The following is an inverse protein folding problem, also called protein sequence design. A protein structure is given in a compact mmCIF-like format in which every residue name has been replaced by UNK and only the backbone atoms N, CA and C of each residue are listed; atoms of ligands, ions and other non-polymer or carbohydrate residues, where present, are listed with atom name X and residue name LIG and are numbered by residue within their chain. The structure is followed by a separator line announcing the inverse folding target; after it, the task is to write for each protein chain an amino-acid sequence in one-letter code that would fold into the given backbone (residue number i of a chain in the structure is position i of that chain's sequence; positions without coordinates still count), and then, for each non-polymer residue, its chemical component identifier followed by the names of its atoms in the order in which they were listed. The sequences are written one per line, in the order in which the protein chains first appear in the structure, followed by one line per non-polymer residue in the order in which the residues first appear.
data_IF_062969810526
#
_entry.id   IF_062969810526
#
_cell.length_a   1.000
_cell.length_b   1.000
_cell.length_c   1.000
_cell.angle_alpha   90.00
_cell.angle_beta   90.00
_cell.angle_gamma   90.00
#
_symmetry.space_group_name_H-M   'P 1'
#
loop_
_entity.id
_entity.type
_entity.pdbx_description
1 polymer ?
#
# COMPACT_ATOMS: atom_id res chain seq x y z
N UNK A 1 21.76 0.59 30.65
CA UNK A 1 20.38 0.11 29.39
C UNK A 1 20.52 -1.13 28.89
N UNK A 2 19.39 -1.90 29.28
CA UNK A 2 19.32 -3.16 28.06
C UNK A 2 18.68 -2.62 26.42
N UNK A 3 19.51 -2.27 26.17
CA UNK A 3 19.97 -2.45 24.26
C UNK A 3 19.38 -4.39 24.31
N UNK A 4 18.06 -4.42 24.17
CA UNK A 4 17.63 -5.67 23.51
C UNK A 4 18.44 -5.44 22.47
N UNK A 5 19.09 -7.10 22.20
CA UNK A 5 19.67 -7.18 21.17
C UNK A 5 18.33 -7.35 20.01
N UNK A 6 19.18 -6.89 18.95
CA UNK A 6 18.30 -7.18 17.70
C UNK A 6 18.14 -8.17 17.10
N UNK A 7 16.68 -8.44 16.67
CA UNK A 7 16.41 -9.80 16.27
C UNK A 7 16.96 -10.29 15.36
N UNK A 8 17.42 -9.70 14.85
CA UNK A 8 18.56 -10.46 13.11
C UNK A 8 20.13 -9.82 13.59
N UNK A 9 20.62 -10.35 13.49
CA UNK A 9 22.77 -10.41 14.18
C UNK A 9 23.71 -11.07 13.06
N UNK A 10 23.07 -12.14 12.30
CA UNK A 10 23.66 -13.38 11.08
C UNK A 10 23.18 -12.81 10.02
N UNK A 11 23.77 -13.00 9.25
CA UNK A 11 23.24 -13.48 7.74
C UNK A 11 24.02 -14.35 7.92
N UNK A 12 24.06 -15.97 7.97
CA UNK A 12 24.63 -17.20 7.64
C UNK A 12 25.29 -17.81 6.57
N UNK A 13 24.69 -16.99 5.61
CA UNK A 13 25.16 -17.34 4.34
C UNK A 13 25.70 -16.13 3.21
N UNK A 14 25.69 -14.94 3.79
CA UNK A 14 26.03 -13.53 3.44
C UNK A 14 27.05 -13.21 3.93
N UNK A 15 28.66 -13.64 3.75
CA UNK A 15 29.19 -13.23 5.21
C UNK A 15 29.90 -11.86 4.73
N UNK A 16 29.74 -10.84 3.73
CA UNK A 16 29.85 -9.78 3.41
C UNK A 16 29.02 -8.59 3.13
N UNK A 17 27.81 -9.02 3.84
CA UNK A 17 26.55 -8.24 4.41
C UNK A 17 26.71 -7.96 6.11
N UNK A 18 25.75 -6.97 6.48
CA UNK A 18 25.79 -6.58 8.07
C UNK A 18 24.45 -5.75 7.54
N UNK A 19 23.94 -6.40 8.91
CA UNK A 19 22.62 -5.80 9.45
C UNK A 19 22.43 -4.66 10.06
N UNK A 20 22.11 -3.33 9.77
CA UNK A 20 22.69 -2.26 11.01
C UNK A 20 20.61 -1.38 11.35
N UNK A 21 20.55 -2.04 12.43
CA UNK A 21 18.93 -2.02 12.91
C UNK A 21 19.00 -0.05 12.77
N UNK A 22 18.44 0.53 11.79
CA UNK A 22 18.03 2.33 11.76
C UNK A 22 17.57 2.69 13.02
N UNK A 23 16.00 1.90 13.33
CA UNK A 23 15.07 2.35 14.45
C UNK A 23 14.27 1.02 14.70
N UNK A 24 14.02 1.04 15.84
CA UNK A 24 13.03 0.41 16.72
C UNK A 24 11.95 0.71 17.23
N UNK A 25 10.68 -0.26 17.30
CA UNK A 25 9.38 0.06 18.34
C UNK A 25 9.98 0.38 19.58
N UNK A 26 9.20 1.85 20.44
CA UNK A 26 10.16 2.07 21.39
C UNK A 26 11.23 3.20 21.43
N UNK A 27 11.47 3.16 20.30
CA UNK A 27 12.48 4.07 20.40
C UNK A 27 11.66 5.49 19.87
N UNK A 28 12.48 6.83 20.88
CA UNK A 28 12.37 8.01 20.96
C UNK A 28 13.43 9.17 20.35
N UNK A 29 12.75 9.48 19.96
CA UNK A 29 13.84 10.85 19.01
C UNK A 29 12.65 12.32 18.62
N UNK A 30 13.65 13.36 18.60
CA UNK A 30 12.95 14.34 18.55
C UNK A 30 11.76 14.79 17.36
N UNK A 31 11.05 15.47 17.52
CA UNK A 31 9.44 15.28 17.24
C UNK A 31 9.81 16.34 16.14
N UNK A 32 9.42 16.01 15.08
CA UNK A 32 9.62 16.92 13.45
C UNK A 32 8.51 17.73 13.09
N UNK A 33 8.72 18.59 13.32
CA UNK A 33 7.43 19.79 12.75
C UNK A 33 7.79 20.59 11.46
N UNK A 34 6.59 21.15 10.77
CA UNK A 34 6.72 22.03 9.70
C UNK A 34 6.31 21.22 8.42
N UNK A 35 6.70 21.63 7.18
CA UNK A 35 6.39 20.90 5.84
C UNK A 35 7.59 20.84 4.99
N UNK A 36 7.37 19.56 4.65
CA UNK A 36 8.40 19.16 3.33
C UNK A 36 9.15 20.40 2.83
N UNK A 37 10.46 20.18 3.00
CA UNK A 37 11.41 20.82 2.40
C UNK A 37 11.40 22.11 3.73
N UNK A 38 10.94 22.33 4.30
CA UNK A 38 11.07 23.60 5.66
C UNK A 38 10.64 22.84 7.18
N UNK A 39 10.87 21.64 6.80
CA UNK A 39 11.40 21.19 8.47
C UNK A 39 11.68 21.27 9.52
N UNK A 40 11.55 21.49 10.87
CA UNK A 40 12.60 22.18 11.82
C UNK A 40 12.42 20.53 12.99
N UNK A 41 13.28 20.60 13.73
CA UNK A 41 13.72 19.78 14.94
C UNK A 41 12.98 20.04 15.97
N UNK A 42 12.46 19.66 16.90
CA UNK A 42 12.01 20.12 17.93
C UNK A 42 13.25 19.71 19.25
N UNK A 43 13.06 20.74 20.01
CA UNK A 43 14.10 20.92 21.33
C UNK A 43 13.81 20.29 22.50
N UNK A 44 12.03 19.65 22.41
CA UNK A 44 12.08 19.52 23.79
C UNK A 44 10.76 19.00 23.99
N UNK A 45 10.46 18.38 22.36
CA UNK A 45 9.56 17.21 22.00
C UNK A 45 9.84 16.11 21.21
N UNK A 46 9.65 14.84 21.83
CA UNK A 46 9.67 13.99 21.08
C UNK A 46 8.68 13.14 20.80
N UNK A 47 9.15 12.28 19.64
CA UNK A 47 8.47 11.15 18.93
C UNK A 47 8.57 9.80 19.29
N UNK A 48 7.36 8.89 19.48
CA UNK A 48 8.18 7.79 19.97
C UNK A 48 7.52 6.60 18.35
N UNK A 49 8.57 5.92 18.05
CA UNK A 49 7.93 4.72 16.90
C UNK A 49 7.00 3.85 17.60
N UNK A 50 6.54 3.97 17.26
CA UNK A 50 4.90 2.52 17.82
C UNK A 50 4.19 1.61 16.98
N UNK A 51 4.24 0.60 17.19
CA UNK A 51 2.91 -0.43 16.82
C UNK A 51 3.85 -1.58 16.09
N UNK A 52 3.12 -1.81 14.46
CA UNK A 52 4.33 -2.63 13.69
C UNK A 52 4.68 -1.98 12.74
N UNK A 53 5.51 -1.43 12.72
CA UNK A 53 6.11 -0.84 11.05
C UNK A 53 6.06 -1.52 9.93
N UNK A 54 5.77 -1.66 8.86
CA UNK A 54 5.81 -2.42 7.88
C UNK A 54 5.61 -1.49 6.89
N UNK A 55 4.98 -1.23 5.53
CA UNK A 55 4.81 -0.72 4.34
C UNK A 55 5.84 0.62 4.68
N UNK A 56 7.36 0.75 3.87
CA UNK A 56 8.13 1.65 3.66
C UNK A 56 8.30 2.40 2.53
N UNK A 57 8.68 3.91 2.72
CA UNK A 57 8.83 4.55 0.98
C UNK A 57 9.96 5.31 1.16
N UNK A 58 11.08 5.57 0.67
CA UNK A 58 12.42 6.53 0.90
C UNK A 58 12.29 7.68 0.09
N UNK A 59 12.18 8.72 0.61
CA UNK A 59 12.43 10.08 -0.23
C UNK A 59 13.48 10.96 0.34
N UNK A 60 14.24 11.05 -1.07
CA UNK A 60 15.74 11.64 -0.23
C UNK A 60 16.09 13.22 -0.56
N UNK A 61 16.65 13.98 -0.14
CA UNK A 61 17.44 15.20 -0.61
C UNK A 61 18.92 15.02 -0.31
N UNK A 62 20.06 15.91 -0.65
CA UNK A 62 21.23 16.21 -0.32
C UNK A 62 21.69 15.70 1.19
N UNK A 63 20.35 16.53 1.99
CA UNK A 63 20.91 16.62 2.64
C UNK A 63 20.37 15.61 4.40
N UNK A 64 19.71 14.84 3.75
CA UNK A 64 18.06 13.87 4.89
C UNK A 64 18.07 12.71 3.65
N UNK A 65 17.53 11.49 4.53
CA UNK A 65 16.31 10.54 3.72
C UNK A 65 15.32 10.86 4.82
N UNK A 66 14.06 10.65 4.11
CA UNK A 66 12.98 10.92 5.11
C UNK A 66 12.69 9.35 4.61
N UNK A 67 11.89 8.55 5.78
CA UNK A 67 11.19 7.10 5.11
C UNK A 67 9.85 7.49 6.12
N UNK A 68 8.96 7.28 5.05
CA UNK A 68 7.41 6.81 5.26
C UNK A 68 7.42 5.58 5.77
N UNK A 69 6.34 5.34 6.95
CA UNK A 69 6.23 3.79 7.38
C UNK A 69 4.56 4.14 7.46
N UNK A 70 4.38 3.21 7.13
CA UNK A 70 2.70 2.57 7.53
C UNK A 70 3.44 1.67 8.82
N UNK A 71 1.64 1.74 9.83
CA UNK A 71 1.79 1.35 11.48
C UNK A 71 0.48 0.57 11.27
N UNK A 72 0.71 -0.59 10.90
CA UNK A 72 -0.34 -1.78 10.95
C UNK A 72 -0.70 -2.42 12.41
N UNK A 73 -1.73 -1.16 12.80
CA UNK A 73 -2.46 -0.89 13.84
C UNK A 73 -3.26 -0.98 14.00
N UNK A 74 -4.30 -1.88 14.68
CA UNK A 74 -5.74 -2.13 15.22
C UNK A 74 -6.15 -0.64 15.29
N UNK A 75 -7.74 -0.28 14.54
CA UNK A 75 -8.40 1.12 15.18
C UNK A 75 -8.25 1.31 16.82
N UNK A 76 -8.88 0.31 17.60
CA UNK A 76 -8.95 0.72 19.17
C UNK A 76 -7.94 0.46 20.00
N UNK A 77 -6.29 0.43 19.04
CA UNK A 77 -5.41 0.31 19.54
C UNK A 77 -4.57 2.19 20.28
N UNK A 78 -4.27 2.22 21.33
CA UNK A 78 -4.22 3.32 21.71
C UNK A 78 -2.19 3.73 22.35
N UNK A 79 -1.63 4.72 21.42
CA UNK A 79 -0.66 4.84 21.76
C UNK A 79 0.00 6.64 22.02
N UNK A 80 1.09 6.75 22.35
CA UNK A 80 1.95 8.28 22.74
C UNK A 80 1.78 8.88 20.85
N UNK A 81 1.26 9.83 20.98
CA UNK A 81 2.16 11.01 20.18
C UNK A 81 3.10 11.01 20.21
N UNK A 82 3.82 11.88 21.58
CA UNK A 82 5.09 11.96 21.85
C UNK A 82 5.11 11.72 23.36
N UNK A 83 6.13 11.55 23.84
CA UNK A 83 6.88 10.86 24.86
C UNK A 83 7.02 11.92 25.90
N UNK A 84 7.66 13.21 25.95
CA UNK A 84 7.64 13.79 26.72
C UNK A 84 5.91 14.74 26.65
N UNK A 85 5.08 14.71 26.27
CA UNK A 85 3.46 14.90 25.87
C UNK A 85 2.54 14.38 26.13
N UNK A 86 1.43 15.15 26.63
CA UNK A 86 0.14 14.83 26.60
C UNK A 86 -0.73 14.38 25.44
N UNK A 87 -0.04 14.04 24.52
CA UNK A 87 -0.62 13.78 23.01
C UNK A 87 -0.66 12.07 23.17
N UNK A 88 -1.89 11.82 22.44
CA UNK A 88 -2.19 10.22 21.94
C UNK A 88 -2.96 10.24 20.58
N UNK A 89 -2.75 9.20 20.01
CA UNK A 89 -3.07 8.69 18.53
C UNK A 89 -3.93 7.38 18.84
N UNK A 90 -4.94 7.14 18.11
CA UNK A 90 -5.86 5.44 17.98
C UNK A 90 -5.43 5.28 16.87
N UNK A 91 -5.28 3.84 16.64
CA UNK A 91 -5.24 3.33 14.87
C UNK A 91 -4.43 3.58 14.68
N UNK A 92 -4.54 2.76 13.33
CA UNK A 92 -2.99 3.27 12.04
C UNK A 92 -2.68 4.17 12.25
N UNK A 93 -1.48 4.64 11.35
CA UNK A 93 -1.01 5.56 10.76
C UNK A 93 0.26 5.66 9.58
N UNK A 94 0.49 6.97 9.36
CA UNK A 94 1.44 6.98 8.84
C UNK A 94 2.41 7.79 9.42
N UNK A 95 3.97 7.24 9.79
CA UNK A 95 4.99 8.12 10.12
C UNK A 95 5.69 8.62 9.19
N UNK A 96 6.20 9.36 9.59
CA UNK A 96 7.79 10.13 8.55
C UNK A 96 9.19 10.57 9.48
N UNK A 97 9.78 9.72 9.43
CA UNK A 97 11.25 10.16 10.10
C UNK A 97 12.29 10.42 8.87
N UNK A 98 13.44 11.19 9.78
CA UNK A 98 14.35 11.56 8.91
C UNK A 98 15.17 11.11 9.60
N UNK A 99 16.18 11.11 8.72
CA UNK A 99 17.86 10.53 8.90
C UNK A 99 18.45 11.51 8.35
N UNK A 100 20.00 10.97 8.69
CA UNK A 100 21.09 12.40 8.21
C UNK A 100 21.64 11.33 6.82
N UNK A 101 22.19 11.84 5.65
CA UNK A 101 22.67 11.30 4.33
C UNK A 101 23.75 9.91 4.99
N UNK A 102 24.39 9.49 6.73
CA UNK A 102 25.02 8.70 6.62
C UNK A 102 24.10 7.55 7.74
N UNK A 103 22.64 7.61 7.58
CA UNK A 103 21.60 6.97 8.04
C UNK A 103 21.36 6.88 9.60
N UNK A 104 21.82 8.40 10.01
CA UNK A 104 21.40 8.65 11.51
C UNK A 104 20.38 9.07 11.53
N UNK A 105 19.59 8.19 12.89
CA UNK A 105 18.23 8.61 13.14
C UNK A 105 18.10 10.33 13.49
N UNK A 106 17.77 11.24 12.89
CA UNK A 106 17.11 12.72 13.74
C UNK A 106 16.16 12.91 14.42
N UNK A 107 15.12 12.55 13.59
CA UNK A 107 13.62 13.02 14.31
C UNK A 107 12.38 11.77 13.40
N UNK A 108 11.22 12.10 13.98
CA UNK A 108 10.24 11.63 13.40
C UNK A 108 9.23 12.25 13.82
N UNK A 109 8.48 11.89 12.96
CA UNK A 109 6.63 13.06 13.70
C UNK A 109 5.40 11.81 12.76
N UNK A 110 4.37 11.78 13.50
CA UNK A 110 2.92 11.56 12.54
C UNK A 110 2.68 12.23 11.61
N UNK A 111 2.75 11.52 10.52
CA UNK A 111 2.43 12.12 9.18
C UNK A 111 0.52 12.96 9.21
N UNK A 112 0.00 11.98 9.12
CA UNK A 112 -1.58 12.11 8.83
C UNK A 112 -2.08 12.88 10.26
N UNK A 113 -2.50 14.51 10.50
CA UNK A 113 -2.92 15.37 10.94
C UNK A 113 -4.27 15.57 10.69
N UNK A 114 -4.66 15.57 9.56
CA UNK A 114 -6.35 15.86 9.14
C UNK A 114 -6.50 14.78 7.87
N UNK A 115 -7.72 14.29 7.54
CA UNK A 115 -8.54 13.77 7.17
C UNK A 115 -9.76 14.24 6.26
N UNK A 116 -9.25 14.72 5.16
CA UNK A 116 -10.19 15.41 3.90
C UNK A 116 -10.91 14.54 3.36
N UNK A 117 -12.70 14.26 3.79
CA UNK A 117 -13.22 13.85 2.85
C UNK A 117 -13.95 14.09 1.87
N UNK A 118 -14.26 12.80 0.75
CA UNK A 118 -14.27 13.64 -0.64
C UNK A 118 -16.16 14.58 -0.49
N UNK A 119 -16.74 14.41 0.81
CA UNK A 119 -17.93 15.35 0.92
C UNK A 119 -17.74 16.57 1.09
N UNK A 120 -15.90 16.93 1.34
CA UNK A 120 -15.23 17.61 1.96
C UNK A 120 -15.59 18.32 3.43
N UNK A 121 -15.74 17.12 4.14
CA UNK A 121 -15.87 17.25 5.25
C UNK A 121 -14.40 17.18 6.14
N UNK A 122 -13.41 17.93 6.97
CA UNK A 122 -11.98 17.67 7.34
C UNK A 122 -12.30 17.55 8.71
N UNK A 123 -11.65 16.39 9.40
CA UNK A 123 -11.39 15.89 10.34
C UNK A 123 -9.92 16.17 10.84
N UNK A 124 -9.81 16.57 11.78
CA UNK A 124 -8.07 17.03 12.80
C UNK A 124 -7.83 16.13 13.18
N UNK A 125 -6.79 15.22 13.88
CA UNK A 125 -6.23 14.89 14.84
C UNK A 125 -6.41 15.64 16.28
N UNK A 126 -7.18 14.87 17.37
CA UNK A 126 -7.13 15.63 18.49
C UNK A 126 -6.05 14.41 19.50
N UNK A 127 -5.21 15.67 19.84
CA UNK A 127 -4.18 14.86 20.41
C UNK A 127 -4.81 14.25 21.93
N UNK A 128 -5.94 15.23 22.39
CA UNK A 128 -6.23 14.41 23.81
C UNK A 128 -6.97 13.22 24.01
N UNK A 129 -8.07 13.54 22.74
CA UNK A 129 -8.46 12.00 22.54
C UNK A 129 -7.66 10.81 21.85
N UNK A 130 -6.87 11.53 20.81
CA UNK A 130 -6.30 10.28 19.94
C UNK A 130 -7.34 10.25 18.45
N UNK A 131 -8.72 10.60 18.93
CA UNK A 131 -8.99 10.32 17.32
C UNK A 131 -9.41 11.66 16.59
N UNK A 132 -9.26 11.67 15.58
CA UNK A 132 -9.54 12.58 14.43
C UNK A 132 -11.23 12.99 14.38
N UNK A 133 -11.30 14.48 14.39
CA UNK A 133 -12.43 15.08 14.95
C UNK A 133 -12.91 15.76 14.05
N UNK A 134 -14.13 16.18 13.77
CA UNK A 134 -14.43 17.31 13.03
C UNK A 134 -14.91 18.82 13.92
N UNK A 135 -15.38 19.60 13.23
CA UNK A 135 -15.48 20.84 14.28
C UNK A 135 -16.68 20.85 15.32
N UNK A 136 -17.30 19.86 14.28
CA UNK A 136 -18.76 19.59 15.60
C UNK A 136 -18.17 18.56 16.74
N UNK A 137 -16.99 18.13 16.59
CA UNK A 137 -16.62 17.16 17.32
C UNK A 137 -17.05 16.15 17.14
N UNK A 138 -17.29 15.49 16.03
CA UNK A 138 -17.67 14.14 15.31
C UNK A 138 -16.38 13.19 15.37
N UNK A 139 -16.64 11.83 15.31
CA UNK A 139 -15.09 11.43 15.25
C UNK A 139 -15.74 11.25 13.91
N UNK A 140 -13.66 10.45 13.50
CA UNK A 140 -13.83 10.11 11.68
C UNK A 140 -14.32 8.65 12.02
N UNK A 141 -14.71 8.26 10.97
CA UNK A 141 -15.38 6.76 11.03
C UNK A 141 -15.22 6.03 9.85
N UNK A 142 -14.87 4.54 9.93
CA UNK A 142 -14.93 4.00 8.73
C UNK A 142 -15.32 2.78 8.99
N UNK A 143 -16.58 2.52 8.39
CA UNK A 143 -17.47 1.46 8.43
C UNK A 143 -17.90 1.81 9.79
N UNK A 144 -17.71 0.99 10.95
CA UNK A 144 -18.01 0.42 11.93
C UNK A 144 -17.09 0.80 12.83
N UNK A 145 -15.63 1.14 12.64
CA UNK A 145 -14.50 1.78 13.55
C UNK A 145 -13.98 3.22 13.55
N UNK A 146 -13.55 3.92 14.64
CA UNK A 146 -13.12 5.24 14.41
C UNK A 146 -11.82 5.08 14.08
N UNK A 147 -11.18 6.01 13.72
CA UNK A 147 -10.04 6.20 12.93
C UNK A 147 -9.40 5.33 12.05
N UNK A 148 -8.59 5.20 11.84
CA UNK A 148 -7.76 4.02 10.43
C UNK A 148 -7.45 2.71 11.52
N UNK A 149 -7.20 1.37 10.20
CA UNK A 149 -7.11 0.43 10.98
C UNK A 149 -6.01 -0.27 10.09
N UNK A 150 -4.94 -0.74 10.33
CA UNK A 150 -4.49 -2.10 9.52
C UNK A 150 -3.96 -1.11 8.39
N UNK A 151 -3.04 -0.25 8.25
CA UNK A 151 -2.36 0.32 7.28
C UNK A 151 -0.83 -0.76 7.26
N UNK A 152 -1.04 -1.97 6.32
CA UNK A 152 -0.20 -2.51 6.12
C UNK A 152 0.95 -2.22 4.96
N UNK A 153 1.38 -3.39 3.83
CA UNK A 153 1.99 -2.01 2.98
C UNK A 153 1.79 -0.62 2.67
N UNK A 154 2.72 -0.29 1.62
CA UNK A 154 2.84 0.93 0.96
C UNK A 154 3.56 1.76 -0.06
N UNK A 155 3.12 2.64 -0.66
CA UNK A 155 4.00 3.14 -1.66
C UNK A 155 4.21 4.53 -2.21
N UNK A 156 5.64 4.92 -1.80
CA UNK A 156 5.34 6.21 -2.50
C UNK A 156 6.14 6.65 -4.05
N UNK A 157 5.28 7.62 -4.32
CA UNK A 157 5.24 7.53 -5.47
C UNK A 157 6.26 9.20 -5.17
N UNK A 158 7.65 9.16 -5.23
CA UNK A 158 8.24 9.91 -5.25
C UNK A 158 8.49 11.64 -6.15
N UNK A 159 7.72 10.79 -7.34
CA UNK A 159 7.57 12.14 -7.65
C UNK A 159 6.58 12.19 -8.89
N UNK A 160 5.65 12.98 -9.84
CA UNK A 160 4.91 12.59 -10.67
C UNK A 160 3.38 13.05 -10.46
N UNK A 161 3.46 13.67 -9.49
CA UNK A 161 2.06 14.03 -8.65
C UNK A 161 2.09 15.59 -7.72
N UNK A 162 0.78 15.84 -8.23
CA UNK A 162 0.86 17.26 -7.37
C UNK A 162 0.27 17.10 -5.95
N UNK A 163 0.78 18.04 -4.55
CA UNK A 163 -0.15 18.15 -3.84
C UNK A 163 -1.19 18.98 -3.65
N UNK A 164 -1.75 19.63 -2.64
CA UNK A 164 -2.94 20.22 -2.38
C UNK A 164 -2.87 21.51 -2.98
N UNK A 165 -1.62 22.44 -2.54
CA UNK A 165 -0.98 23.87 -3.35
C UNK A 165 -0.71 23.68 -4.79
N UNK A 166 -0.84 22.64 -5.87
CA UNK A 166 -1.05 22.36 -6.86
C UNK A 166 0.87 22.19 -6.92
N UNK A 167 1.77 21.76 -6.50
CA UNK A 167 3.12 21.71 -6.47
C UNK A 167 3.72 20.42 -6.72
N UNK A 168 4.81 20.05 -7.44
CA UNK A 168 4.47 18.93 -7.51
C UNK A 168 5.63 18.69 -6.29
N UNK A 169 5.61 16.84 -5.90
CA UNK A 169 6.08 16.39 -4.76
C UNK A 169 5.61 15.27 -4.36
N UNK A 170 5.84 14.15 -3.49
CA UNK A 170 6.07 13.15 -3.07
C UNK A 170 4.50 12.73 -2.49
N UNK A 171 3.83 11.38 -2.91
CA UNK A 171 2.71 10.85 -2.05
C UNK A 171 2.85 9.98 -2.43
N UNK A 172 2.37 9.26 -0.68
CA UNK A 172 2.21 8.47 0.27
C UNK A 172 1.08 7.65 -0.11
N UNK A 173 0.73 6.85 -0.74
CA UNK A 173 -0.58 5.96 -0.94
C UNK A 173 -0.54 4.54 0.20
N UNK A 174 -1.58 4.97 1.43
CA UNK A 174 -1.82 4.35 2.43
C UNK A 174 -3.02 2.95 2.43
N UNK A 175 -2.91 1.76 2.02
CA UNK A 175 -3.70 1.16 1.64
C UNK A 175 -4.10 0.33 3.15
N UNK A 176 -5.69 0.50 3.31
CA UNK A 176 -6.11 -0.05 4.49
C UNK A 176 -6.56 -1.66 4.13
N UNK A 177 -6.04 -2.78 5.59
CA UNK A 177 -6.13 -3.63 5.30
C UNK A 177 -6.90 -4.18 6.74
N UNK A 178 -8.22 -3.42 6.51
CA UNK A 178 -9.41 -4.05 7.81
C UNK A 178 -10.71 -4.11 7.60
N UNK A 179 -10.99 -4.99 6.75
CA UNK A 179 -12.28 -5.64 6.88
C UNK A 179 -13.05 -5.33 5.45
N UNK A 180 -14.51 -5.61 5.03
CA UNK A 180 -15.04 -5.07 4.15
C UNK A 180 -14.96 -3.71 3.43
N UNK A 181 -15.29 -2.70 4.48
CA UNK A 181 -15.71 -1.14 3.99
C UNK A 181 -14.17 -0.49 4.32
N UNK A 182 -13.08 -1.11 4.02
CA UNK A 182 -11.72 -0.40 4.31
C UNK A 182 -11.46 -0.03 2.72
N UNK A 183 -11.00 1.16 2.98
CA UNK A 183 -10.53 1.69 1.87
C UNK A 183 -9.14 2.44 1.42
N UNK A 184 -8.74 2.84 0.87
CA UNK A 184 -7.62 3.33 0.15
C UNK A 184 -7.36 4.93 0.17
N UNK A 185 -5.89 5.56 0.81
CA UNK A 185 -5.84 6.76 1.38
C UNK A 185 -4.45 7.26 0.14
N UNK A 186 -4.28 8.30 0.11
CA UNK A 186 -3.08 9.45 -0.36
C UNK A 186 -3.10 10.17 0.42
N UNK A 187 -1.73 9.63 1.68
CA UNK A 187 -1.44 11.02 1.77
C UNK A 187 -0.70 12.54 1.49
N UNK A 188 -0.58 13.51 1.68
CA UNK A 188 -0.20 14.57 1.08
C UNK A 188 0.88 14.95 2.20
N UNK A 189 2.11 15.31 1.39
CA UNK A 189 3.10 16.39 1.85
C UNK A 189 2.79 17.00 2.94
N UNK A 190 1.65 17.71 3.20
CA UNK A 190 1.30 18.65 4.37
C UNK A 190 0.41 18.22 5.56
N UNK A 191 0.36 16.26 5.43
CA UNK A 191 -0.55 15.92 6.23
C UNK A 191 -2.01 15.44 6.41
N UNK A 192 -2.41 16.14 5.16
CA UNK A 192 -3.73 15.65 5.13
C UNK A 192 -3.68 14.30 4.21
N UNK A 193 -4.53 13.56 4.53
CA UNK A 193 -5.25 12.11 3.96
C UNK A 193 -6.62 12.54 3.12
N UNK A 194 -6.65 11.98 2.25
CA UNK A 194 -7.83 11.94 1.32
C UNK A 194 -8.04 10.29 0.96
N UNK A 195 -9.50 10.08 0.69
CA UNK A 195 -9.56 8.47 0.57
C UNK A 195 -9.84 8.34 -1.26
N UNK A 196 -9.30 7.87 -1.45
CA UNK A 196 -9.35 6.92 -3.48
C UNK A 196 -10.88 6.31 -3.41
N UNK A 197 -11.91 6.82 -3.53
CA UNK A 197 -13.35 6.19 -3.07
C UNK A 197 -13.12 5.29 -4.46
N UNK A 198 -12.80 5.77 -5.58
CA UNK A 198 -12.95 4.95 -6.79
C UNK A 198 -12.39 3.97 -6.60
N UNK A 199 -11.52 3.43 -6.23
CA UNK A 199 -10.81 2.39 -5.25
C UNK A 199 -11.15 1.23 -4.97
N UNK A 200 -12.74 1.13 -4.89
CA UNK A 200 -13.27 0.30 -4.53
C UNK A 200 -12.84 0.01 -2.71
N UNK A 201 -14.20 -0.96 -2.11
CA UNK A 201 -14.12 -1.00 -0.58
C UNK A 201 -13.62 -2.65 -0.38
N UNK A 202 -12.19 -2.82 0.20
CA UNK A 202 -12.42 -4.53 0.32
C UNK A 202 -10.86 -3.99 1.30
N UNK A 203 -10.02 -5.14 2.02
CA UNK A 203 -8.83 -5.15 2.79
C UNK A 203 -7.55 -5.13 1.90
N UNK A 204 -7.13 -3.86 1.42
CA UNK A 204 -6.07 -3.59 0.16
C UNK A 204 -4.72 -4.25 1.00
N UNK A 205 -3.96 -4.70 0.60
CA UNK A 205 -2.60 -4.73 1.19
C UNK A 205 -1.96 -3.71 0.49
N UNK A 206 -1.84 -3.53 -0.85
CA UNK A 206 -0.87 -2.47 -1.69
C UNK A 206 -1.85 -1.44 -2.61
N UNK A 207 -1.43 -0.25 -2.60
CA UNK A 207 -1.85 0.50 -3.63
C UNK A 207 -0.80 1.44 -4.39
N UNK A 208 -0.33 0.44 -5.63
CA UNK A 208 0.90 1.01 -6.29
C UNK A 208 0.27 1.98 -7.28
N UNK A 209 1.56 3.15 -7.67
CA UNK A 209 0.95 3.86 -8.86
C UNK A 209 2.11 3.79 -9.95
N UNK A 210 1.52 3.34 -11.14
CA UNK A 210 2.14 2.65 -11.96
C UNK A 210 3.24 4.09 -12.43
N UNK A 211 4.63 4.13 -12.34
CA UNK A 211 5.20 5.26 -13.25
C UNK A 211 5.14 5.78 -13.75
N UNK A 212 5.08 5.54 -15.33
CA UNK A 212 4.26 5.93 -16.46
C UNK A 212 3.31 6.68 -16.61
N UNK A 213 2.26 6.31 -15.81
CA UNK A 213 0.81 7.52 -15.34
C UNK A 213 0.86 8.18 -14.92
N UNK A 214 1.69 8.90 -14.28
CA UNK A 214 1.63 9.79 -12.85
C UNK A 214 1.34 11.37 -13.65
N UNK A 215 0.80 12.32 -13.34
CA UNK A 215 0.27 13.51 -13.69
C UNK A 215 2.13 14.28 -14.07
N UNK A 216 2.99 14.12 -13.67
CA UNK A 216 4.35 14.80 -14.04
C UNK A 216 4.59 14.55 -15.62
N UNK A 217 4.30 12.60 -15.81
CA UNK A 217 4.45 12.08 -17.25
C UNK A 217 3.79 12.76 -18.61
N UNK A 218 2.71 13.68 -17.99
CA UNK A 218 2.06 14.32 -19.17
C UNK A 218 0.97 12.91 -20.20
N UNK A 219 0.87 11.79 -19.45
CA UNK A 219 0.19 10.83 -19.77
C UNK A 219 -1.52 10.82 -20.09
N UNK A 220 -2.31 12.29 -19.36
CA UNK A 220 -3.70 12.43 -19.28
C UNK A 220 -4.53 11.74 -18.32
N UNK A 221 -4.13 10.51 -17.64
CA UNK A 221 -4.31 8.91 -17.25
C UNK A 221 -3.74 9.09 -16.15
N UNK A 222 -4.21 8.35 -14.93
CA UNK A 222 -3.45 8.33 -13.62
C UNK A 222 -4.12 6.44 -13.17
N UNK A 223 -3.25 5.78 -13.63
CA UNK A 223 -3.18 4.32 -13.01
C UNK A 223 -2.89 3.73 -11.52
N UNK A 224 -3.65 3.29 -11.13
CA UNK A 224 -3.17 2.63 -9.46
C UNK A 224 -3.38 1.35 -9.91
N UNK A 225 -2.62 0.25 -8.98
CA UNK A 225 -3.02 -0.99 -9.18
C UNK A 225 -3.46 -1.46 -7.82
N UNK A 226 -4.51 -2.40 -7.11
CA UNK A 226 -4.14 -2.57 -5.91
C UNK A 226 -4.97 -3.85 -5.75
N UNK A 227 -3.85 -4.37 -4.53
CA UNK A 227 -3.93 -5.66 -4.10
C UNK A 227 -5.17 -5.86 -2.91
N UNK A 228 -6.24 -7.19 -3.50
CA UNK A 228 -6.40 -7.64 -1.79
C UNK A 228 -6.13 -9.16 -1.15
N UNK A 229 -5.77 -8.66 -0.17
CA UNK A 229 -5.47 -9.50 0.81
C UNK A 229 -6.51 -10.60 1.49
N UNK A 230 -7.19 -11.57 0.88
CA UNK A 230 -8.28 -12.55 1.16
C UNK A 230 -7.74 -13.54 0.75
N UNK A 231 -8.66 -14.49 1.24
CA UNK A 231 -8.39 -15.98 0.59
C UNK A 231 -8.98 -15.62 -0.68
N UNK A 232 -9.82 -15.51 -1.23
CA UNK A 232 -10.47 -15.11 -2.52
C UNK A 232 -10.14 -13.90 -3.17
N UNK A 233 -8.92 -13.28 -2.43
CA UNK A 233 -8.35 -11.86 -3.05
C UNK A 233 -8.05 -11.79 -4.52
N UNK A 234 -8.15 -10.44 -5.20
CA UNK A 234 -8.74 -10.12 -6.54
C UNK A 234 -7.62 -8.92 -6.54
N UNK A 235 -6.29 -9.04 -7.40
CA UNK A 235 -5.98 -7.92 -8.00
C UNK A 235 -7.08 -6.61 -9.09
N UNK A 236 -6.91 -5.37 -8.39
CA UNK A 236 -7.92 -4.36 -9.63
C UNK A 236 -6.52 -3.62 -9.52
N UNK A 237 -7.51 -2.56 -10.64
CA UNK A 237 -6.93 -1.23 -11.67
C UNK A 237 -7.88 -0.27 -11.93
N UNK A 238 -7.19 0.53 -10.86
CA UNK A 238 -8.04 1.82 -11.20
C UNK A 238 -6.97 3.09 -12.48
N UNK A 239 -8.10 3.49 -13.13
CA UNK A 239 -7.81 4.52 -14.23
C UNK A 239 -8.81 5.72 -14.27
N UNK A 240 -7.91 6.48 -13.65
CA UNK A 240 -8.61 7.92 -13.87
C UNK A 240 -8.12 8.56 -14.82
N UNK A 241 -8.93 10.32 -14.96
CA UNK A 241 -8.59 10.57 -15.81
C UNK A 241 -7.81 12.40 -15.32
N UNK A 242 -6.75 12.82 -15.56
CA UNK A 242 -6.11 13.78 -14.94
C UNK A 242 -6.71 15.17 -15.76
N UNK A 243 -7.32 16.05 -14.92
CA UNK A 243 -7.90 17.18 -15.51
C UNK A 243 -7.43 18.38 -14.66
N UNK A 244 -7.96 19.54 -15.32
CA UNK A 244 -7.80 20.86 -14.47
C UNK A 244 -8.00 20.93 -12.98
N UNK A 245 -8.87 20.39 -13.02
CA UNK A 245 -10.27 20.19 -11.65
C UNK A 245 -9.54 19.13 -10.73
N UNK A 246 -8.66 17.96 -11.25
CA UNK A 246 -8.44 17.00 -10.51
C UNK A 246 -7.32 16.79 -11.30
N UNK A 247 -5.83 17.16 -11.06
CA UNK A 247 -4.78 16.94 -11.76
C UNK A 247 -3.94 15.33 -11.96
N UNK A 248 -4.00 14.79 -10.40
CA UNK A 248 -4.00 13.89 -9.84
C UNK A 248 -4.69 12.28 -10.33
N UNK A 249 -5.98 12.37 -11.25
CA UNK A 249 -6.99 12.00 -11.74
C UNK A 249 -7.73 10.86 -10.61
N UNK A 250 -7.45 11.42 -9.32
CA UNK A 250 -8.24 10.09 -8.26
C UNK A 250 -9.94 10.57 -7.76
N UNK A 251 -10.42 11.74 -8.52
CA UNK A 251 -11.69 11.50 -8.53
C UNK A 251 -12.35 10.60 -9.54
N UNK A 252 -12.32 11.24 -10.57
CA UNK A 252 -13.05 10.00 -11.29
C UNK A 252 -12.57 9.38 -12.23
N UNK A 253 -12.69 8.22 -12.14
CA UNK A 253 -12.21 6.54 -12.71
C UNK A 253 -13.08 6.24 -12.64
N UNK A 254 -12.51 4.55 -13.49
CA UNK A 254 -12.91 3.64 -14.07
C UNK A 254 -11.82 2.70 -12.99
N UNK A 255 -12.73 1.43 -11.87
CA UNK A 255 -12.10 0.60 -11.54
C UNK A 255 -12.44 -0.75 -12.78
N UNK A 256 -11.27 -1.45 -12.68
CA UNK A 256 -11.41 -2.89 -13.35
C UNK A 256 -10.37 -4.02 -11.94
N UNK A 257 -11.10 -5.36 -12.52
CA UNK A 257 -10.74 -6.20 -11.87
C UNK A 257 -9.71 -7.15 -12.67
N UNK A 258 -8.92 -8.14 -12.37
CA UNK A 258 -7.88 -8.97 -13.07
C UNK A 258 -8.79 -10.23 -13.20
N UNK A 259 -8.98 -10.56 -14.88
CA UNK A 259 -9.64 -11.80 -15.24
C UNK A 259 -8.06 -12.90 -16.09
N UNK A 260 -7.84 -13.75 -15.92
CA UNK A 260 -6.62 -14.70 -16.00
C UNK A 260 -7.36 -16.05 -16.88
N UNK A 261 -7.00 -16.36 -18.24
CA UNK A 261 -7.36 -17.21 -19.34
C UNK A 261 -6.35 -17.28 -20.14
N UNK A 262 -6.25 -18.77 -20.54
CA UNK A 262 -5.51 -19.38 -21.49
C UNK A 262 -6.22 -18.73 -23.44
N UNK A 263 -5.37 -18.93 -23.92
CA UNK A 263 -6.00 -18.70 -25.25
C UNK A 263 -7.37 -19.32 -25.74
N UNK A 264 -7.78 -20.22 -25.15
CA UNK A 264 -8.80 -20.80 -25.42
C UNK A 264 -10.20 -20.20 -24.89
N UNK A 265 -10.43 -19.21 -23.47
CA UNK A 265 -10.75 -18.49 -23.05
C UNK A 265 -10.85 -19.64 -21.70
N UNK A 266 -10.17 -20.55 -21.68
CA UNK A 266 -10.50 -21.04 -19.66
C UNK A 266 -10.25 -20.39 -18.63
N UNK A 267 -10.88 -19.44 -17.81
CA UNK A 267 -10.50 -19.15 -16.69
C UNK A 267 -9.82 -20.28 -16.02
N UNK A 268 -8.97 -18.92 -14.91
CA UNK A 268 -7.75 -19.59 -14.10
C UNK A 268 -8.24 -19.02 -13.09
N UNK A 269 -8.15 -19.38 -11.50
CA UNK A 269 -8.46 -19.32 -9.80
C UNK A 269 -8.08 -19.91 -9.40
N UNK A 270 -8.11 -19.67 -7.95
CA UNK A 270 -7.33 -20.14 -6.86
C UNK A 270 -5.71 -20.61 -7.28
N UNK A 271 -4.91 -19.61 -8.45
CA UNK A 271 -3.68 -19.86 -8.34
C UNK A 271 -3.79 -20.97 -9.04
N UNK A 272 -4.38 -21.82 -9.99
CA UNK A 272 -3.97 -23.03 -10.94
C UNK A 272 -3.41 -22.77 -12.01
N UNK A 273 -2.60 -21.60 -12.03
CA UNK A 273 -2.07 -20.84 -13.55
C UNK A 273 -0.64 -22.02 -13.36
N UNK A 274 -0.39 -22.66 -14.61
CA UNK A 274 0.83 -23.37 -14.98
C UNK A 274 2.11 -22.52 -14.74
N UNK A 275 3.14 -22.73 -13.93
CA UNK A 275 4.37 -21.70 -13.80
C UNK A 275 4.50 -21.63 -15.43
N UNK A 276 5.53 -20.94 -15.69
CA UNK A 276 6.28 -20.10 -16.83
C UNK A 276 5.81 -20.22 -18.38
N UNK A 277 4.04 -20.18 -18.21
CA UNK A 277 2.95 -20.29 -19.38
C UNK A 277 2.76 -19.03 -19.41
N UNK A 278 2.81 -18.41 -20.56
CA UNK A 278 2.36 -16.76 -20.89
C UNK A 278 0.80 -16.79 -20.76
N UNK A 279 -0.55 -16.69 -20.44
CA UNK A 279 -1.40 -16.23 -20.42
C UNK A 279 -2.01 -15.05 -21.08
N UNK A 280 -3.36 -14.88 -21.27
CA UNK A 280 -4.24 -13.77 -21.24
C UNK A 280 -4.50 -13.19 -20.33
N UNK A 281 -4.66 -11.91 -19.55
CA UNK A 281 -4.71 -11.07 -18.62
C UNK A 281 -6.01 -10.07 -19.35
N UNK A 282 -6.83 -9.86 -18.85
CA UNK A 282 -7.98 -9.11 -19.06
C UNK A 282 -8.59 -8.39 -17.91
N UNK A 283 -8.66 -6.95 -17.93
CA UNK A 283 -9.40 -6.17 -17.05
C UNK A 283 -10.96 -5.94 -17.57
N UNK A 284 -11.45 -6.58 -16.46
CA UNK A 284 -13.47 -6.34 -16.16
C UNK A 284 -13.70 -5.29 -15.75
N UNK A 285 -14.39 -4.50 -16.63
CA UNK A 285 -14.73 -3.32 -15.97
C UNK A 285 -15.86 -3.21 -14.74
N UNK A 286 -15.58 -2.87 -13.48
CA UNK A 286 -16.53 -2.36 -12.18
C UNK A 286 -17.61 -1.77 -12.50
N UNK A 287 -18.83 -1.54 -12.67
CA UNK A 287 -19.53 -0.46 -12.80
C UNK A 287 -19.62 0.25 -11.55
N UNK A 288 -19.35 1.74 -12.01
CA UNK A 288 -19.22 2.65 -10.93
C UNK A 288 -20.24 2.54 -9.54
N UNK A 289 -21.46 2.46 -10.11
CA UNK A 289 -22.26 2.00 -8.75
C UNK A 289 -21.93 0.69 -7.51
N UNK A 290 -20.75 -0.16 -8.39
CA UNK A 290 -20.64 -1.55 -7.59
C UNK A 290 -19.44 -0.47 -6.65
N UNK A 291 -18.12 -0.07 -7.69
CA UNK A 291 -17.12 0.42 -6.66
C UNK A 291 -17.16 1.43 -6.02
N UNK A 292 -18.24 2.19 -6.38
CA UNK A 292 -18.38 3.36 -4.87
C UNK A 292 -19.62 2.45 -3.97
N UNK A 293 -20.06 1.30 -4.49
CA UNK A 293 -20.82 0.72 -2.82
C UNK A 293 -20.23 0.31 -1.55
N UNK A 294 -20.69 -0.53 -1.36
CA UNK A 294 -20.38 -1.34 -0.25
C UNK A 294 -19.28 -2.69 -0.52
N UNK A 295 -18.22 -2.69 0.36
CA UNK A 295 -17.68 -3.71 0.28
C UNK A 295 -17.97 -5.26 -0.24
N UNK A 296 -19.04 -5.51 0.40
CA UNK A 296 -20.21 -6.55 0.14
C UNK A 296 -20.43 -6.71 -1.42
N UNK A 297 -21.31 -5.58 -1.72
CA UNK A 297 -21.59 -5.28 -3.30
C UNK A 297 -20.30 -5.66 -4.14
N UNK A 298 -19.44 -4.94 -4.02
CA UNK A 298 -17.78 -5.28 -4.60
C UNK A 298 -17.51 -6.63 -5.03
N UNK A 299 -17.57 -7.52 -3.48
CA UNK A 299 -16.96 -9.16 -3.46
C UNK A 299 -18.07 -9.84 -4.29
N UNK A 300 -19.46 -9.75 -3.97
CA UNK A 300 -20.49 -10.49 -4.63
C UNK A 300 -20.50 -9.88 -6.15
N UNK A 301 -19.70 -8.92 -6.54
CA UNK A 301 -19.90 -8.38 -8.21
C UNK A 301 -18.69 -9.21 -8.77
N UNK A 302 -17.26 -8.91 -7.97
CA UNK A 302 -16.26 -9.61 -8.80
C UNK A 302 -16.20 -10.95 -8.66
N UNK A 303 -16.66 -11.71 -7.83
CA UNK A 303 -16.90 -13.33 -7.42
C UNK A 303 -17.87 -13.86 -8.26
N UNK A 304 -18.97 -12.98 -9.30
CA UNK A 304 -19.91 -13.65 -10.19
C UNK A 304 -19.28 -14.54 -11.23
N UNK A 305 -19.12 -15.59 -11.79
CA UNK A 305 -18.54 -16.40 -13.09
C UNK A 305 -18.24 -15.42 -14.00
N UNK A 306 -16.96 -15.60 -14.36
CA UNK A 306 -16.72 -15.20 -15.56
C UNK A 306 -15.76 -13.07 -15.64
N UNK A 307 -15.79 -13.10 -13.70
CA UNK A 307 -15.52 -11.39 -14.00
C UNK A 307 -14.06 -11.38 -13.89
N UNK A 308 -13.95 -11.81 -12.59
CA UNK A 308 -12.02 -11.90 -11.90
C UNK A 308 -11.93 -13.09 -12.00
N UNK A 309 -9.87 -13.40 -11.62
CA UNK A 309 -9.29 -13.99 -11.32
C UNK A 309 -9.12 -13.90 -10.02
N UNK A 310 -9.91 -14.96 -8.98
CA UNK A 310 -9.89 -15.20 -7.21
C UNK A 310 -8.18 -15.53 -7.15
N UNK A 311 -7.09 -15.17 -6.61
CA UNK A 311 -6.03 -15.10 -6.02
C UNK A 311 -6.23 -15.59 -4.34
N UNK A 312 -4.86 -16.39 -3.96
CA UNK A 312 -4.84 -16.17 -2.85
C UNK A 312 -4.28 -15.35 -1.76
N UNK A 313 -4.68 -14.58 -1.29
CA UNK A 313 -4.32 -13.69 -0.31
C UNK A 313 -2.79 -12.99 -0.95
N UNK A 314 -3.23 -11.64 -2.54
CA UNK A 314 -2.38 -11.24 -3.16
C UNK A 314 -2.07 -10.19 -2.22
N UNK A 315 -0.14 -10.05 -2.45
CA UNK A 315 0.07 -9.30 -1.07
C UNK A 315 0.62 -8.28 -1.86
N UNK A 316 2.10 -8.07 -1.91
CA UNK A 316 2.69 -6.72 -2.72
C UNK A 316 2.68 -6.79 -3.97
N UNK A 317 2.90 -5.68 -4.90
CA UNK A 317 3.10 -5.48 -6.32
C UNK A 317 4.39 -4.14 -6.21
N UNK A 318 4.78 -4.52 -7.72
CA UNK A 318 6.34 -3.77 -7.16
C UNK A 318 6.18 -3.40 -9.44
N UNK A 319 6.75 -2.29 -9.58
CA UNK A 319 7.11 -2.12 -10.92
C UNK A 319 8.37 -2.58 -11.30
N UNK A 320 8.76 -2.80 -12.32
CA UNK A 320 10.28 -3.24 -13.23
C UNK A 320 10.79 -1.84 -13.59
N UNK A 321 11.87 -0.85 -12.58
CA UNK A 321 12.64 0.00 -12.89
C UNK A 321 12.66 0.41 -14.52
N UNK A 322 13.02 -1.04 -15.19
CA UNK A 322 14.05 -1.80 -15.99
C UNK A 322 12.71 -1.38 -17.00
N UNK A 323 11.70 -1.55 -16.95
CA UNK A 323 10.40 -2.33 -17.97
C UNK A 323 9.45 -1.67 -17.38
N UNK A 324 9.41 -0.08 -17.69
CA UNK A 324 8.01 0.83 -16.88
C UNK A 324 6.91 0.26 -17.36
N UNK A 325 5.63 -0.30 -16.34
CA UNK A 325 4.19 -0.73 -16.64
C UNK A 325 4.57 -2.48 -16.78
N UNK A 326 5.71 -2.86 -16.28
CA UNK A 326 6.01 -4.15 -16.35
C UNK A 326 5.83 -4.51 -14.63
N UNK A 327 5.24 -5.41 -14.02
CA UNK A 327 4.95 -5.46 -12.82
C UNK A 327 5.17 -6.98 -12.07
N UNK A 328 5.32 -7.29 -11.17
CA UNK A 328 5.80 -8.51 -10.23
C UNK A 328 5.07 -7.81 -8.82
N UNK A 329 3.77 -9.24 -8.66
CA UNK A 329 2.40 -9.00 -8.24
C UNK A 329 2.99 -10.47 -7.40
N UNK A 330 3.25 -10.42 -5.63
CA UNK A 330 2.94 -11.53 -4.94
C UNK A 330 1.64 -12.29 -4.12
N UNK A 331 1.59 -13.54 -3.89
CA UNK A 331 0.56 -13.95 -3.24
C UNK A 331 1.19 -14.93 -2.17
N UNK A 332 0.39 -14.81 -1.19
CA UNK A 332 1.64 -15.57 0.29
C UNK A 332 0.68 -17.06 0.55
N UNK A 333 -0.45 -17.00 -0.64
CA UNK A 333 -1.18 -18.63 -0.53
C UNK A 333 -1.93 -18.63 0.74
N UNK A 334 -2.51 -19.90 0.89
CA UNK A 334 -3.44 -20.45 1.58
C UNK A 334 -4.05 -21.93 1.67
N UNK A 335 -4.43 -22.62 2.91
CA UNK A 335 -4.38 -24.00 3.08
C UNK A 335 -6.25 -24.24 2.95
N UNK A 336 -7.24 -23.01 2.35
CA UNK A 336 -8.44 -23.26 2.38
C UNK A 336 -8.37 -23.60 1.37
N UNK A 337 -9.67 -24.92 1.01
CA UNK A 337 -10.07 -25.30 0.00
C UNK A 337 -10.77 -24.19 -0.72
N UNK A 338 -11.12 -23.99 -1.59
CA UNK A 338 -11.66 -22.83 -2.59
C UNK A 338 -13.51 -23.86 -2.60
N UNK A 339 -14.46 -22.85 -2.26
CA UNK A 339 -15.42 -23.83 -2.48
C UNK A 339 -15.64 -24.53 -3.71
N UNK A 340 -16.28 -25.84 -3.59
CA UNK A 340 -16.57 -26.87 -4.38
C UNK A 340 -15.59 -27.41 -4.99
N UNK A 341 -14.22 -27.24 -4.45
CA UNK A 341 -12.59 -27.76 -4.89
C UNK A 341 -12.36 -28.52 -4.19
N UNK A 342 -11.25 -29.46 -4.52
CA UNK A 342 -10.30 -30.78 -4.76
C UNK A 342 -8.84 -30.38 -4.33
N UNK A 343 -8.46 -29.23 -4.79
CA UNK A 343 -7.24 -28.61 -5.39
C UNK A 343 -6.26 -28.51 -4.12
N UNK A 344 -5.58 -28.99 -4.30
CA UNK A 344 -3.87 -28.90 -3.34
C UNK A 344 -3.89 -27.70 -2.63
N UNK A 345 -3.65 -27.94 -1.43
CA UNK A 345 -3.35 -26.98 -0.69
C UNK A 345 -1.86 -25.79 -1.36
N UNK A 346 -1.94 -24.72 -1.50
CA UNK A 346 -0.90 -23.83 -2.00
C UNK A 346 -1.08 -22.95 -0.49
N UNK A 347 -0.18 -23.35 0.01
CA UNK A 347 0.12 -23.06 1.81
C UNK A 347 1.61 -22.32 1.34
N UNK A 348 2.31 -22.19 -0.03
CA UNK A 348 3.16 -21.74 0.06
C UNK A 348 3.58 -20.46 -1.09
N UNK A 349 2.47 -19.74 -1.67
CA UNK A 349 2.12 -18.92 -2.31
C UNK A 349 3.11 -18.80 -3.83
N UNK A 350 2.82 -17.71 -4.53
CA UNK A 350 3.49 -17.45 -5.79
C UNK A 350 3.94 -16.00 -6.54
N UNK A 351 4.75 -16.19 -7.42
CA UNK A 351 5.00 -14.74 -7.98
C UNK A 351 4.50 -14.92 -8.71
N UNK A 352 3.59 -13.72 -9.84
CA UNK A 352 3.38 -13.21 -10.81
C UNK A 352 3.60 -12.32 -11.44
N UNK A 353 3.81 -12.30 -12.82
CA UNK A 353 4.23 -11.15 -13.46
C UNK A 353 3.39 -10.83 -14.61
N UNK A 354 3.23 -9.49 -15.17
CA UNK A 354 2.63 -9.02 -16.54
C UNK A 354 2.83 -7.32 -16.28
N UNK A 355 2.75 -7.16 -17.80
CA UNK A 355 3.23 -6.27 -18.32
C UNK A 355 1.54 -5.39 -18.99
N UNK A 356 1.22 -4.11 -18.27
CA UNK A 356 -0.03 -3.22 -18.71
C UNK A 356 -0.01 -2.84 -20.38
N UNK A 357 -0.70 -2.74 -21.16
CA UNK A 357 -1.17 -2.74 -22.54
C UNK A 357 -0.75 -0.90 -23.03
N UNK A 358 0.60 -0.57 -23.00
CA UNK A 358 1.00 0.88 -23.81
C UNK A 358 0.35 1.91 -24.39
N UNK A 359 -0.52 1.23 -25.18
CA UNK A 359 -1.95 1.74 -25.80
C UNK A 359 -2.89 2.08 -24.85
N UNK A 360 -3.17 1.41 -24.28
CA UNK A 360 -4.77 1.12 -22.85
C UNK A 360 -4.11 0.41 -21.97
N UNK A 361 -4.04 0.98 -20.68
CA UNK A 361 -4.20 0.60 -19.73
C UNK A 361 -4.51 -0.84 -19.15
N UNK A 362 -6.23 -0.11 -19.80
CA UNK A 362 -7.22 -1.78 -19.18
C UNK A 362 -7.19 -2.10 -20.49
N UNK A 363 -6.22 -2.50 -21.49
CA UNK A 363 -6.00 -3.28 -22.35
C UNK A 363 -5.68 -4.67 -21.95
N UNK A 364 -6.07 -5.59 -23.45
CA UNK A 364 -5.90 -6.83 -22.52
C UNK A 364 -3.68 -7.23 -22.49
N UNK A 365 -3.27 -7.99 -21.72
CA UNK A 365 -1.76 -8.27 -21.74
C UNK A 365 -1.40 -9.50 -21.78
N UNK A 366 -0.39 -10.08 -21.69
CA UNK A 366 0.19 -11.09 -21.01
C UNK A 366 0.63 -11.33 -19.37
N UNK A 367 -0.06 -12.47 -18.99
CA UNK A 367 0.40 -12.93 -17.60
C UNK A 367 0.77 -14.10 -17.08
N UNK A 368 1.61 -13.98 -16.71
CA UNK A 368 2.43 -15.16 -16.47
C UNK A 368 2.96 -15.28 -14.60
N UNK A 369 2.78 -16.86 -14.46
CA UNK A 369 3.16 -17.28 -13.37
C UNK A 369 4.59 -17.57 -13.25
N UNK A 370 5.90 -16.94 -12.42
CA UNK A 370 7.24 -16.93 -12.43
C UNK A 370 7.62 -17.39 -11.55
N UNK A 371 7.23 -17.74 -10.60
CA UNK A 371 7.69 -18.67 -9.52
C UNK A 371 6.63 -19.34 -8.53
N UNK A 372 6.86 -20.05 -8.03
CA UNK A 372 6.29 -21.03 -6.87
C UNK A 372 6.80 -20.93 -5.84
N UNK A 373 5.54 -20.81 -4.85
CA UNK A 373 6.34 -21.37 -3.28
C UNK A 373 6.88 -22.79 -3.01
N UNK A 374 7.85 -23.00 -2.19
CA UNK A 374 8.44 -24.28 -1.63
C UNK A 374 9.56 -24.15 -0.77
N UNK A 375 9.52 -25.93 -0.62
CA UNK A 375 11.38 -25.51 0.31
C UNK A 375 12.49 -25.10 -0.02
N UNK A 376 12.89 -24.73 -1.69
CA UNK A 376 13.90 -24.52 -2.16
C UNK A 376 13.60 -22.61 -2.52
N UNK A 377 12.63 -22.53 -2.24
CA UNK A 377 12.14 -21.16 -3.22
C UNK A 377 11.49 -19.86 -2.23
N UNK A 378 11.31 -20.43 -0.95
CA UNK A 378 10.51 -19.46 -0.15
C UNK A 378 9.17 -20.24 -0.27
N UNK A 379 8.19 -19.74 1.34
CA UNK A 379 6.57 -19.78 1.21
C UNK A 379 6.40 -18.54 1.53
N UNK A 380 5.05 -18.38 1.48
CA UNK A 380 4.28 -16.75 1.92
C UNK A 380 4.80 -15.96 1.71
N UNK A 381 4.65 -15.94 0.13
CA UNK A 381 5.09 -14.12 -0.57
C UNK A 381 4.34 -13.38 -0.38
N UNK A 382 5.31 -12.09 0.81
CA UNK A 382 4.56 -11.06 1.34
C UNK A 382 4.98 -9.86 0.22
N UNK A 383 6.19 -9.05 1.03
CA UNK A 383 6.88 -7.89 0.62
C UNK A 383 7.26 -7.96 -0.98
N UNK A 384 7.71 -7.63 -1.21
CA UNK A 384 8.30 -7.48 -2.67
C UNK A 384 8.90 -5.86 -3.19
N UNK A 385 9.77 -6.32 -3.56
CA UNK A 385 10.66 -5.11 -4.28
C UNK A 385 10.90 -5.35 -5.71
N UNK A 386 11.25 -4.50 -6.55
CA UNK A 386 12.41 -4.36 -7.40
C UNK A 386 12.82 -3.69 -7.89
N UNK A 387 14.43 -3.89 -7.72
CA UNK A 387 15.73 -2.34 -7.75
C UNK A 387 15.92 -2.02 -9.13
N UNK A 388 16.56 -1.49 -9.54
CA UNK A 388 17.82 -0.57 -10.34
C UNK A 388 17.84 -1.52 -11.21
N UNK A 389 18.39 -2.67 -10.90
CA UNK A 389 18.55 -3.59 -11.94
C UNK A 389 17.84 -5.18 -12.65
N UNK A 390 16.72 -4.59 -11.66
CA UNK A 390 15.17 -5.97 -12.53
C UNK A 390 15.73 -6.84 -11.65
N UNK A 391 16.03 -6.61 -10.55
CA UNK A 391 16.22 -7.86 -10.04
C UNK A 391 14.57 -7.74 -8.25
N UNK A 392 14.12 -9.12 -8.52
CA UNK A 392 13.21 -9.43 -7.64
C UNK A 392 13.64 -9.48 -6.33
N UNK A 393 13.65 -8.93 -4.96
CA UNK A 393 13.48 -9.49 -3.72
C UNK A 393 12.45 -9.38 -3.06
N UNK A 394 11.96 -10.51 -2.43
CA UNK A 394 10.87 -11.21 -1.67
C UNK A 394 11.00 -11.43 -0.26
N UNK A 395 9.82 -10.66 0.30
CA UNK A 395 9.94 -11.16 1.86
C UNK A 395 8.96 -12.51 2.00
N UNK A 396 9.53 -13.37 3.37
CA UNK A 396 8.25 -14.28 3.64
C UNK A 396 7.76 -14.13 4.68
N UNK A 397 6.53 -13.74 5.25
CA UNK A 397 5.45 -13.73 6.37
C UNK A 397 4.60 -14.69 6.64
N UNK A 398 4.76 -15.72 7.49
CA UNK A 398 4.60 -16.76 7.94
C UNK A 398 3.56 -17.23 9.47
#
# INVERSE_FOLDING_TARGET
ELLTAPYVYDLPDAPDHVVIPLATVGDEMPLLTGTPLSYTVSLTQTFALTGWPDGLGLFSTPDAHFVYVNHEIVATSSSLLTVNGTGRINGARVSLLQFSPDWQLISGRNLIERVRESNGTVYTLDPVSGDYRDANGQVFMQGDFANFSRFCSGYLAETGFLDLAGQPGPLWFAPQEAGPEARGWVVYPDGTATPLDGLGRFSKEQIYAAGQYRAGNGSGQTVLLATEDNTDGELYLFVGQQTGADPNGFADGQLYVLRVHDGAGTAYDYETMPLGVTLVGEWTPVPAGVALGSGAGLSDWVNAPGRSTNFRRLEDIHEDPTEPGSFYVASTGHTDIPPGGSMPDNDTGRLHHFSLNPADPAGPMAFTTVLAGGPTTGVSYDNLVVDDLGRVTIQEDR
#
